data_IF_953514122406
#
_entry.id   IF_953514122406
#
_cell.length_a   1.000
_cell.length_b   1.000
_cell.length_c   1.000
_cell.angle_alpha   90.00
_cell.angle_beta   90.00
_cell.angle_gamma   90.00
#
_symmetry.space_group_name_H-M   'P 1'
#
loop_
_entity.id
_entity.type
_entity.pdbx_description
1 polymer ?
#
# COMPACT_ATOMS: atom_id res chain seq x y z
N UNK A 1 16.97 5.55 -7.58
CA UNK A 1 16.14 6.07 -5.68
C UNK A 1 15.19 5.44 -5.51
N UNK A 2 14.93 5.59 -4.35
CA UNK A 2 13.76 4.91 -3.84
C UNK A 2 12.67 5.48 -4.39
N UNK A 3 11.34 5.24 -4.01
CA UNK A 3 10.24 5.83 -4.02
C UNK A 3 10.41 6.18 -2.93
N UNK A 4 9.50 7.86 -3.13
CA UNK A 4 9.22 8.43 -1.46
C UNK A 4 8.08 7.80 -1.36
N UNK A 5 7.52 7.57 0.47
CA UNK A 5 5.98 7.81 0.99
C UNK A 5 5.97 7.94 1.92
N UNK A 6 4.61 8.82 2.13
CA UNK A 6 4.29 9.26 2.88
C UNK A 6 2.59 8.46 4.00
N UNK A 7 2.32 8.46 4.71
CA UNK A 7 1.20 7.72 5.28
C UNK A 7 0.03 8.88 5.90
N UNK A 8 -1.16 8.57 5.97
CA UNK A 8 -2.26 9.22 6.56
C UNK A 8 -2.10 9.05 8.76
N UNK A 9 -2.57 10.11 8.57
CA UNK A 9 -3.27 9.74 10.00
C UNK A 9 -3.42 8.23 10.41
N UNK A 10 -5.07 8.36 9.46
CA UNK A 10 -5.91 6.76 9.78
C UNK A 10 -4.94 5.77 9.28
N UNK A 11 -3.71 5.74 8.80
CA UNK A 11 -3.28 4.41 8.24
C UNK A 11 -2.02 4.35 9.72
N UNK A 12 -1.77 5.53 10.00
CA UNK A 12 -1.01 5.52 11.48
C UNK A 12 -1.74 4.42 12.89
N UNK A 13 -3.02 5.04 12.73
CA UNK A 13 -3.72 4.79 13.34
C UNK A 13 -4.28 2.81 13.02
N UNK A 14 -4.41 2.58 12.14
CA UNK A 14 -4.44 1.26 11.87
C UNK A 14 -3.45 0.22 12.19
N UNK A 15 -2.16 1.15 11.62
CA UNK A 15 -1.22 0.34 11.58
C UNK A 15 -0.29 -0.07 13.04
N UNK A 16 -0.78 0.74 13.83
CA UNK A 16 -0.99 0.38 15.42
C UNK A 16 -1.73 -0.48 15.74
N UNK A 17 -2.85 -0.72 15.46
CA UNK A 17 -3.77 -1.88 15.80
C UNK A 17 -3.04 -3.11 15.08
N UNK A 18 -2.20 -3.04 14.29
CA UNK A 18 -1.96 -4.53 13.90
C UNK A 18 -1.04 -5.47 15.05
N UNK A 19 -1.14 -6.59 14.97
CA UNK A 19 -0.03 -7.51 16.00
C UNK A 19 1.14 -7.40 14.88
N UNK A 20 2.34 -7.26 15.60
CA UNK A 20 3.88 -7.47 15.83
C UNK A 20 3.84 -8.42 13.96
N UNK A 21 3.08 -9.48 14.24
CA UNK A 21 3.48 -10.72 13.29
C UNK A 21 3.03 -9.71 12.15
N UNK A 22 1.58 -9.55 11.89
CA UNK A 22 0.88 -9.02 11.17
C UNK A 22 1.98 -7.52 10.53
N UNK A 23 2.59 -6.44 11.41
CA UNK A 23 3.59 -5.69 10.69
C UNK A 23 4.57 -6.06 10.15
N UNK A 24 5.05 -7.02 10.54
CA UNK A 24 6.53 -7.64 9.79
C UNK A 24 6.00 -8.21 8.26
N UNK A 25 4.44 -9.12 7.92
CA UNK A 25 4.11 -9.20 7.09
C UNK A 25 3.92 -8.59 5.98
N UNK A 26 3.18 -6.92 6.44
CA UNK A 26 3.05 -5.71 6.04
C UNK A 26 4.07 -5.07 5.39
N UNK A 27 5.49 -5.13 6.07
CA UNK A 27 6.52 -4.49 5.71
C UNK A 27 7.15 -5.21 4.82
N UNK A 28 7.39 -6.81 4.90
CA UNK A 28 8.13 -7.71 3.78
C UNK A 28 6.96 -7.50 2.01
N UNK A 29 5.73 -7.12 2.62
CA UNK A 29 4.85 -7.23 1.23
C UNK A 29 5.48 -5.53 0.73
N UNK A 30 5.58 -4.52 1.68
CA UNK A 30 5.96 -3.20 0.72
C UNK A 30 7.08 -3.36 0.42
N UNK A 31 8.41 -4.06 0.87
CA UNK A 31 9.77 -4.08 0.43
C UNK A 31 9.53 -4.65 -1.19
N UNK A 32 8.63 -5.96 -1.05
CA UNK A 32 8.09 -6.28 -2.77
C UNK A 32 7.81 -5.19 -3.51
N UNK A 33 7.16 -4.70 -2.73
CA UNK A 33 5.93 -3.63 -4.10
C UNK A 33 7.59 -2.56 -4.63
N UNK A 34 8.26 -1.96 -3.58
CA UNK A 34 9.05 -0.75 -3.83
C UNK A 34 10.37 -1.38 -4.91
N UNK A 35 10.52 -2.60 -4.61
CA UNK A 35 11.66 -3.04 -5.34
C UNK A 35 10.94 -3.33 -6.59
N UNK A 36 9.87 -3.52 -6.99
CA UNK A 36 8.71 -3.81 -8.28
C UNK A 36 8.86 -2.40 -8.56
N UNK A 37 8.65 -1.55 -8.27
CA UNK A 37 8.66 -0.34 -8.50
C UNK A 37 9.75 0.77 -9.10
N UNK A 38 10.82 0.38 -8.02
CA UNK A 38 12.56 0.27 -8.76
C UNK A 38 13.08 0.01 -9.95
N UNK A 39 12.47 -1.24 -10.05
CA UNK A 39 12.54 -2.16 -11.41
C UNK A 39 11.94 -1.64 -12.56
N UNK A 40 11.02 -0.80 -12.30
CA UNK A 40 9.86 -0.35 -13.44
C UNK A 40 9.34 -1.38 -14.25
N UNK A 41 9.10 -2.97 -13.65
CA UNK A 41 8.97 -3.54 -13.92
C UNK A 41 7.07 -3.68 -13.71
N UNK A 42 6.74 -4.70 -14.06
CA UNK A 42 5.36 -5.06 -13.51
C UNK A 42 5.09 -5.64 -12.11
N UNK A 43 4.49 -5.05 -11.60
CA UNK A 43 3.91 -5.36 -9.82
C UNK A 43 3.62 -7.01 -9.99
N UNK A 44 4.30 -7.40 -9.03
CA UNK A 44 4.34 -9.41 -8.51
C UNK A 44 3.21 -9.05 -8.56
N UNK A 45 2.33 -10.45 -9.07
CA UNK A 45 0.94 -10.26 -9.16
C UNK A 45 0.18 -10.84 -7.57
N UNK A 46 0.73 -11.50 -6.40
CA UNK A 46 0.73 -11.81 -5.38
C UNK A 46 0.10 -10.78 -4.75
N UNK A 47 0.77 -9.44 -4.88
CA UNK A 47 0.74 -8.55 -4.10
C UNK A 47 -0.69 -7.46 -4.11
N UNK A 48 -1.82 -8.47 -5.90
CA UNK A 48 -2.66 -7.80 -6.28
C UNK A 48 -2.76 -6.55 -6.50
N UNK A 49 -2.31 -5.60 -6.87
CA UNK A 49 -2.37 -4.41 -6.75
C UNK A 49 -3.14 -4.01 -8.02
N UNK A 50 -4.25 -2.90 -7.35
CA UNK A 50 -5.26 -2.53 -8.57
C UNK A 50 -5.95 -1.29 -8.06
N UNK A 51 -6.52 -0.66 -9.03
CA UNK A 51 -7.67 0.70 -8.53
C UNK A 51 -8.67 -0.01 -7.85
N UNK A 52 -9.44 0.73 -7.06
CA UNK A 52 -10.23 0.11 -6.35
C UNK A 52 -11.54 0.80 -7.22
N UNK A 53 -12.61 -0.16 -7.07
CA UNK A 53 -13.82 0.14 -8.12
C UNK A 53 -14.37 1.25 -7.39
N UNK A 54 -14.87 2.24 -7.73
CA UNK A 54 -16.10 3.61 -7.05
C UNK A 54 -14.95 4.44 -6.45
N UNK A 55 -13.44 4.11 -6.39
CA UNK A 55 -12.59 5.21 -6.03
C UNK A 55 -11.19 5.35 -6.55
N UNK A 56 -12.09 6.36 -7.43
CA UNK A 56 -10.46 6.55 -8.62
C UNK A 56 -9.57 7.53 -8.22
N UNK A 57 -8.59 6.74 -8.25
CA UNK A 57 -7.18 7.42 -8.14
C UNK A 57 -6.89 6.76 -6.55
N UNK A 58 -7.11 5.71 -6.04
CA UNK A 58 -7.19 4.99 -4.63
C UNK A 58 -6.81 3.41 -5.51
N UNK A 59 -5.53 2.88 -4.76
CA UNK A 59 -5.28 1.57 -5.26
C UNK A 59 -5.31 0.73 -4.13
N UNK A 60 -5.37 -0.55 -4.10
CA UNK A 60 -5.07 -1.62 -3.45
C UNK A 60 -4.21 -2.68 -3.60
N UNK A 61 -3.85 -2.89 -2.42
CA UNK A 61 -2.43 -3.90 -2.14
C UNK A 61 -2.80 -4.76 -1.27
N UNK A 62 -2.59 -6.22 -1.71
CA UNK A 62 -3.04 -7.24 -0.43
C UNK A 62 -1.49 -7.87 0.04
N UNK A 63 -1.64 -7.64 1.36
CA UNK A 63 -0.17 -7.87 2.19
C UNK A 63 -0.03 -9.52 3.08
N UNK A 64 -1.38 -9.93 3.25
CA UNK A 64 -2.07 -11.28 3.26
C UNK A 64 -3.02 -11.40 3.40
N UNK A 65 -2.94 -12.67 2.56
CA UNK A 65 -4.15 -13.98 2.16
C UNK A 65 -4.63 -14.38 3.61
N UNK A 66 -4.37 -14.35 4.43
CA UNK A 66 -4.63 -15.03 5.70
C UNK A 66 -4.68 -14.47 7.13
N UNK A 67 -5.16 -13.82 8.14
CA UNK A 67 -6.53 -13.28 7.01
C UNK A 67 -6.94 -12.73 5.88
N UNK A 68 -7.22 -11.33 5.88
CA UNK A 68 -7.48 -10.66 5.00
C UNK A 68 -7.05 -9.08 5.05
N UNK A 69 -5.62 -9.27 5.10
CA UNK A 69 -4.85 -8.39 4.85
C UNK A 69 -4.71 -7.07 3.42
N UNK A 70 -5.02 -6.21 3.98
CA UNK A 70 -5.30 -5.63 2.29
C UNK A 70 -4.54 -4.16 2.89
N UNK A 71 -4.76 -3.37 2.13
CA UNK A 71 -3.84 -1.89 2.25
C UNK A 71 -4.31 -0.87 1.34
N UNK A 72 -4.43 0.52 1.18
CA UNK A 72 -5.08 1.26 0.46
C UNK A 72 -3.75 2.22 0.83
N UNK A 73 -3.54 2.86 -1.14
CA UNK A 73 -2.76 4.35 -0.92
C UNK A 73 -3.40 4.87 -2.42
N UNK A 74 -2.66 6.07 -2.37
CA UNK A 74 -2.48 6.68 -3.91
C UNK A 74 -1.11 7.09 -4.23
N UNK A 75 -0.87 7.57 -5.46
CA UNK A 75 -0.06 7.67 -6.07
C UNK A 75 0.02 9.23 -6.51
N UNK A 76 0.89 10.01 -6.18
CA UNK A 76 1.38 11.25 -6.25
C UNK A 76 2.36 11.66 -6.82
N UNK A 77 2.27 12.25 -7.70
CA UNK A 77 3.65 13.00 -8.54
C UNK A 77 4.37 13.94 -7.32
N UNK A 78 5.40 13.52 -7.88
CA UNK A 78 6.79 13.94 -6.95
C UNK A 78 6.96 15.58 -7.65
N UNK A 79 7.21 15.94 -6.80
CA UNK A 79 7.54 17.68 -7.23
C UNK A 79 8.74 18.07 -8.20
N UNK A 80 9.20 16.95 -7.99
CA UNK A 80 10.68 17.21 -9.03
C UNK A 80 11.04 15.17 -10.00
N UNK A 81 11.48 15.78 -11.27
CA UNK A 81 11.69 13.93 -11.54
C UNK A 81 10.61 13.05 -11.88
N UNK A 82 10.59 11.95 -11.83
CA UNK A 82 10.17 10.70 -12.03
C UNK A 82 9.91 9.86 -11.03
N UNK A 83 10.32 10.13 -10.08
CA UNK A 83 9.77 9.27 -8.67
C UNK A 83 8.95 9.15 -8.02
N UNK A 84 8.02 7.64 -8.62
CA UNK A 84 6.93 7.76 -7.61
C UNK A 84 6.69 8.27 -6.16
N UNK A 85 5.52 8.84 -5.93
CA UNK A 85 5.64 9.02 -4.42
C UNK A 85 4.19 8.20 -4.08
N UNK A 86 4.08 7.56 -3.30
CA UNK A 86 3.24 6.46 -2.68
C UNK A 86 2.51 7.16 -1.56
N UNK A 87 1.40 7.47 -1.06
CA UNK A 87 0.58 8.29 0.18
C UNK A 87 0.10 6.51 0.84
N UNK A 88 -0.04 6.31 1.79
CA UNK A 88 -0.45 5.00 2.42
C UNK A 88 -2.05 5.57 3.08
N UNK A 89 -2.87 5.25 2.78
CA UNK A 89 -4.44 5.74 3.60
C UNK A 89 -5.05 4.95 4.46
N UNK A 90 -4.28 3.79 4.00
CA UNK A 90 -5.38 2.58 5.68
C UNK A 90 -4.67 0.92 5.29
N UNK A 91 -4.46 0.58 6.30
CA UNK A 91 -4.00 -0.76 6.63
C UNK A 91 -4.73 -1.73 7.14
N UNK A 92 -5.46 -3.07 6.89
CA UNK A 92 -6.10 -3.82 7.93
C UNK A 92 -6.87 -4.80 7.15
N UNK A 93 -7.33 -5.46 7.36
CA UNK A 93 -9.09 -6.00 6.51
C UNK A 93 -9.75 -5.84 6.04
N UNK A 94 -11.03 -6.27 5.58
CA UNK A 94 -11.85 -5.78 4.60
C UNK A 94 -12.74 -4.78 4.97
N UNK A 95 -12.89 -4.08 6.46
CA UNK A 95 -13.41 -3.44 6.66
C UNK A 95 -12.97 -1.97 6.33
N UNK A 96 -11.53 -1.76 5.62
CA UNK A 96 -11.27 -0.54 5.56
C UNK A 96 -12.06 -0.21 3.81
N UNK A 97 -12.37 -1.31 3.49
CA UNK A 97 -13.40 -0.60 1.68
C UNK A 97 -14.08 0.05 2.16
N UNK A 98 -14.71 0.42 3.39
CA UNK A 98 -16.00 1.14 3.57
C UNK A 98 -15.33 2.50 3.75
N UNK A 99 -13.96 2.68 4.09
CA UNK A 99 -13.31 4.11 3.59
C UNK A 99 -12.02 4.20 3.45
N UNK A 100 -11.54 3.60 2.00
CA UNK A 100 -10.35 3.38 1.72
C UNK A 100 -9.72 4.44 1.54
#
# INVERSE_FOLDING_TARGET
MSPKHDETTRFRRDFGRLTAEQRVRFRVAIAHFVEDLRAGDSLRPRLRVREIQGSPGIYELTWDRRPDGRATFEYRSAARGNEAHVVWRRVGGHAIYREP
#
